data_IF_824249007995
#
_entry.id   IF_824249007995
#
_cell.length_a   1.000
_cell.length_b   1.000
_cell.length_c   1.000
_cell.angle_alpha   90.00
_cell.angle_beta   90.00
_cell.angle_gamma   90.00
#
_symmetry.space_group_name_H-M   'P 1'
#
loop_
_entity.id
_entity.type
_entity.pdbx_description
1 polymer ?
#
# COMPACT_ATOMS: atom_id res chain seq x y z
N UNK A 1 28.45 21.06 -20.00
CA UNK A 1 28.22 20.72 -18.34
C UNK A 1 27.00 20.02 -18.16
N UNK A 2 27.43 19.39 -17.12
CA UNK A 2 26.85 18.23 -16.85
C UNK A 2 25.35 18.21 -16.01
N UNK A 3 24.26 17.70 -16.40
CA UNK A 3 23.19 17.65 -15.60
C UNK A 3 23.09 16.22 -15.21
N UNK A 4 23.73 15.50 -13.89
CA UNK A 4 23.48 14.68 -13.03
C UNK A 4 22.08 14.30 -12.84
N UNK A 5 21.59 13.35 -13.65
CA UNK A 5 20.11 12.39 -13.27
C UNK A 5 21.02 11.54 -12.28
N UNK A 6 20.95 12.16 -10.73
CA UNK A 6 20.86 11.14 -9.94
C UNK A 6 19.85 9.94 -9.81
N UNK A 7 20.34 9.03 -10.72
CA UNK A 7 19.13 7.73 -10.12
C UNK A 7 19.20 7.41 -8.43
N UNK A 8 18.64 8.25 -7.44
CA UNK A 8 18.41 8.30 -6.40
C UNK A 8 17.28 7.25 -5.92
N UNK A 9 17.76 5.67 -5.64
CA UNK A 9 17.34 4.39 -4.78
C UNK A 9 16.44 3.88 -6.01
N UNK A 10 17.12 3.27 -6.74
CA UNK A 10 17.02 2.22 -7.55
C UNK A 10 17.42 0.60 -6.60
N UNK A 11 16.67 0.75 -5.45
CA UNK A 11 16.82 -0.94 -4.84
C UNK A 11 15.58 -1.13 -4.44
N UNK A 12 14.74 -1.04 -5.07
CA UNK A 12 13.15 -1.98 -4.67
C UNK A 12 12.91 -3.14 -5.45
N UNK A 13 14.59 -3.79 -6.07
CA UNK A 13 14.36 -4.97 -6.90
C UNK A 13 13.89 -5.86 -6.35
N UNK A 14 12.55 -6.12 -6.57
CA UNK A 14 11.81 -7.70 -6.70
C UNK A 14 11.30 -8.17 -5.29
N UNK A 15 10.82 -7.22 -5.09
CA UNK A 15 9.76 -7.85 -3.41
C UNK A 15 8.65 -8.05 -4.21
N UNK A 16 7.75 -8.90 -4.06
CA UNK A 16 6.97 -9.87 -4.70
C UNK A 16 5.53 -8.66 -4.29
N UNK A 17 5.07 -8.87 -5.53
CA UNK A 17 3.98 -7.66 -5.55
C UNK A 17 2.71 -8.18 -5.31
N UNK A 18 1.39 -7.86 -5.19
CA UNK A 18 -0.21 -8.10 -5.72
C UNK A 18 -0.97 -6.99 -6.00
N UNK A 19 -1.82 -7.24 -6.91
CA UNK A 19 -2.28 -6.46 -7.50
C UNK A 19 -3.60 -5.99 -6.82
N UNK A 20 -4.15 -4.64 -6.45
CA UNK A 20 -5.42 -4.19 -5.78
C UNK A 20 -6.53 -4.45 -6.65
N UNK A 21 -7.32 -5.65 -6.20
CA UNK A 21 -8.44 -5.79 -6.95
C UNK A 21 -9.82 -4.39 -7.13
N UNK A 22 -9.38 -3.44 -6.52
CA UNK A 22 -10.18 -1.95 -7.19
C UNK A 22 -9.38 -1.25 -8.07
N UNK A 23 -7.92 -0.80 -7.52
CA UNK A 23 -7.11 0.16 -8.65
C UNK A 23 -6.47 -0.10 -9.76
N UNK A 24 -6.13 -1.65 -9.39
CA UNK A 24 -5.46 -2.24 -10.38
C UNK A 24 -3.96 -2.11 -10.83
N UNK A 25 -3.56 -1.14 -9.35
CA UNK A 25 -2.00 -0.96 -8.70
C UNK A 25 -1.31 -2.13 -7.98
N UNK A 26 -0.10 -2.12 -7.93
CA UNK A 26 0.84 -2.83 -7.29
C UNK A 26 0.88 -2.43 -5.75
N UNK A 27 0.65 -3.94 -4.57
CA UNK A 27 1.12 -3.25 -3.47
C UNK A 27 1.82 -4.30 -2.86
N UNK A 28 2.97 -3.53 -2.67
CA UNK A 28 4.06 -4.46 -1.52
C UNK A 28 3.70 -5.76 -0.73
N UNK A 29 3.49 -6.93 -0.64
CA UNK A 29 3.05 -7.97 0.45
C UNK A 29 3.05 -7.32 1.85
N UNK A 30 3.74 -6.87 2.31
CA UNK A 30 3.84 -6.50 3.33
C UNK A 30 2.54 -5.25 3.40
N UNK A 31 2.04 -4.90 2.94
CA UNK A 31 0.57 -3.73 2.87
C UNK A 31 -0.47 -4.35 2.48
N UNK A 32 -0.70 -5.66 1.81
CA UNK A 32 -1.62 -5.65 1.43
C UNK A 32 -2.80 -6.26 2.12
N UNK A 33 -4.31 -5.83 2.59
CA UNK A 33 -5.36 -5.71 3.10
C UNK A 33 -5.92 -6.90 2.11
N UNK A 34 -6.05 -8.30 3.06
CA UNK A 34 -7.10 -9.23 2.65
C UNK A 34 -8.65 -8.85 2.87
N UNK A 35 -9.67 -8.44 2.14
CA UNK A 35 -10.75 -8.61 2.68
C UNK A 35 -11.92 -9.36 1.96
N UNK A 36 -12.02 -10.94 3.10
CA UNK A 36 -13.19 -11.38 3.27
C UNK A 36 -14.60 -11.26 3.33
N UNK A 37 -15.58 -11.12 2.88
CA UNK A 37 -17.09 -11.06 3.44
C UNK A 37 -18.01 -11.83 2.54
N UNK A 38 -18.56 -12.52 3.67
CA UNK A 38 -20.19 -13.36 3.74
C UNK A 38 -21.30 -12.56 3.94
N UNK A 39 -22.16 -13.17 3.19
CA UNK A 39 -23.31 -12.52 3.00
C UNK A 39 -24.48 -13.31 4.48
N UNK A 40 -25.01 -12.64 5.12
CA UNK A 40 -25.88 -13.36 6.30
C UNK A 40 -27.22 -14.09 5.39
N UNK A 41 -27.87 -14.93 6.02
CA UNK A 41 -28.49 -15.92 5.18
C UNK A 41 -29.87 -15.07 4.41
N UNK A 42 -30.25 -13.64 5.04
CA UNK A 42 -31.47 -13.14 4.71
C UNK A 42 -30.49 -12.44 2.73
N UNK A 43 -29.31 -12.28 2.98
CA UNK A 43 -28.79 -11.62 1.61
C UNK A 43 -28.19 -13.00 0.65
N UNK A 44 -27.75 -14.22 1.16
CA UNK A 44 -27.68 -15.52 -0.19
C UNK A 44 -27.90 -15.11 -0.65
N UNK A 45 -29.47 -15.00 -1.56
CA UNK A 45 -29.96 -14.60 -2.86
C UNK A 45 -29.92 -13.47 -3.69
N UNK A 46 -29.05 -12.60 -2.77
CA UNK A 46 -28.69 -11.32 -3.37
C UNK A 46 -26.78 -10.94 -3.87
N UNK A 47 -26.72 -11.18 -2.99
CA UNK A 47 -24.60 -10.72 -2.36
C UNK A 47 -24.10 -12.45 -2.34
N UNK A 48 -23.06 -12.68 -3.40
CA UNK A 48 -22.08 -13.51 -3.59
C UNK A 48 -21.01 -13.29 -2.42
N UNK A 49 -20.65 -14.44 -1.70
CA UNK A 49 -19.76 -14.13 -0.95
C UNK A 49 -17.97 -13.65 -2.14
N UNK A 50 -17.50 -12.80 -1.04
CA UNK A 50 -16.23 -12.73 -2.06
C UNK A 50 -14.93 -12.39 -1.06
N UNK A 51 -13.58 -12.81 -1.71
CA UNK A 51 -12.34 -12.86 -1.22
C UNK A 51 -11.28 -11.82 -2.06
N UNK A 52 -11.24 -10.65 -1.67
CA UNK A 52 -10.16 -9.48 -2.59
C UNK A 52 -9.05 -9.21 -1.84
N UNK A 53 -8.20 -8.51 -2.41
CA UNK A 53 -7.07 -8.06 -2.33
C UNK A 53 -7.00 -6.49 -2.30
N UNK A 54 -6.78 -5.73 -1.23
CA UNK A 54 -6.87 -4.09 -1.81
C UNK A 54 -5.50 -3.24 -0.88
N UNK A 55 -5.23 -2.81 -1.34
CA UNK A 55 -4.27 -1.31 -1.17
C UNK A 55 -4.59 -0.86 0.26
N UNK A 56 -4.18 -0.09 1.32
CA UNK A 56 -4.63 0.59 2.65
C UNK A 56 -5.50 1.97 1.98
N UNK A 57 -4.99 2.95 1.05
CA UNK A 57 -5.83 4.04 0.48
C UNK A 57 -7.21 3.32 0.02
N UNK A 58 -7.39 2.38 -0.58
CA UNK A 58 -8.73 2.05 -1.00
C UNK A 58 -9.41 0.91 -0.12
N UNK A 59 -9.50 0.54 0.54
CA UNK A 59 -9.54 0.04 2.75
C UNK A 59 -10.45 1.41 3.11
N UNK A 60 -9.30 2.61 3.09
CA UNK A 60 -9.21 3.68 4.12
C UNK A 60 -10.92 4.45 2.74
N UNK A 61 -10.84 4.65 1.58
CA UNK A 61 -11.81 4.85 0.55
C UNK A 61 -12.70 4.03 1.02
N UNK A 62 -13.14 2.76 1.42
CA UNK A 62 -14.20 2.18 1.94
C UNK A 62 -14.74 2.12 3.31
N UNK A 63 -14.01 3.69 3.90
CA UNK A 63 -14.75 3.67 4.99
C UNK A 63 -14.11 2.47 6.21
N UNK A 64 -13.15 1.92 6.01
CA UNK A 64 -13.04 0.08 6.45
C UNK A 64 -11.40 1.05 7.85
N UNK A 65 -10.82 1.90 6.96
CA UNK A 65 -9.38 2.42 7.89
C UNK A 65 -9.38 4.23 7.70
N UNK A 66 -9.17 4.82 8.51
CA UNK A 66 -8.83 5.81 9.03
C UNK A 66 -7.16 6.52 8.58
N UNK A 67 -7.01 7.77 7.86
CA UNK A 67 -5.68 8.10 8.02
C UNK A 67 -5.43 8.74 9.58
N UNK A 68 -4.84 8.21 10.09
CA UNK A 68 -3.91 8.52 11.13
C UNK A 68 -3.69 9.92 11.04
N UNK A 69 -4.04 11.35 11.82
CA UNK A 69 -3.87 12.32 11.83
C UNK A 69 -2.59 12.70 12.37
N UNK A 70 -1.39 12.62 12.19
CA UNK A 70 -0.37 12.99 11.77
C UNK A 70 0.94 12.27 10.97
N UNK A 71 1.50 12.76 10.03
CA UNK A 71 2.53 12.32 9.17
C UNK A 71 3.42 11.96 9.84
N UNK A 72 4.14 10.46 10.45
CA UNK A 72 5.06 10.19 11.06
C UNK A 72 6.03 10.94 10.36
N UNK A 73 6.66 12.13 10.85
CA UNK A 73 8.15 12.44 10.41
C UNK A 73 8.77 11.64 10.10
N UNK A 74 9.39 11.17 8.52
CA UNK A 74 10.07 10.05 8.09
C UNK A 74 11.90 10.91 8.77
N UNK A 75 12.25 9.63 9.50
CA UNK A 75 13.49 10.14 10.41
C UNK A 75 14.42 11.19 9.34
N UNK A 76 15.12 11.71 9.83
CA UNK A 76 16.12 12.59 9.13
C UNK A 76 16.92 11.54 8.80
N UNK A 77 17.68 11.07 7.68
CA UNK A 77 18.35 10.28 7.26
C UNK A 77 19.51 11.05 7.72
N UNK A 78 20.09 10.52 8.07
CA UNK A 78 21.36 10.68 9.18
C UNK A 78 22.49 11.00 8.18
N UNK A 79 22.87 12.13 7.55
CA UNK A 79 24.24 12.18 6.61
C UNK A 79 24.91 12.39 7.23
N UNK A 80 25.72 11.37 7.85
CA UNK A 80 26.70 11.11 8.18
C UNK A 80 28.21 12.20 7.47
N UNK A 81 28.73 13.24 8.07
CA UNK A 81 29.42 14.02 7.53
C UNK A 81 31.17 13.87 7.89
N UNK A 82 31.17 13.34 6.45
CA UNK A 82 32.26 13.07 6.44
C UNK A 82 33.35 14.45 7.01
N UNK A 83 34.05 14.19 7.97
CA UNK A 83 35.08 15.38 8.35
C UNK A 83 36.68 14.86 7.68
N UNK A 84 37.11 15.35 7.26
CA UNK A 84 38.56 15.68 6.84
C UNK A 84 39.52 15.16 8.07
#
# INVERSE_FOLDING_TARGET
MSSRHDPGDATDTDRPTTICDRCDESIPEARVIHLVVEPCAELAGRYRPVGRTYCPDCVAAGGMLEFAGEPRRSAPIESGRRTD
#
